data_IF_017339129048
#
_entry.id   IF_017339129048
#
_cell.length_a   1.000
_cell.length_b   1.000
_cell.length_c   1.000
_cell.angle_alpha   90.00
_cell.angle_beta   90.00
_cell.angle_gamma   90.00
#
_symmetry.space_group_name_H-M   'P 1'
#
loop_
_entity.id
_entity.type
_entity.pdbx_description
1 polymer ?
#
# COMPACT_ATOMS: atom_id res chain seq x y z
N UNK A 1 -16.66 37.42 -14.03
CA UNK A 1 -17.09 36.52 -13.71
C UNK A 1 -16.01 35.07 -13.87
N UNK A 2 -16.53 34.54 -12.71
CA UNK A 2 -15.58 33.15 -12.80
C UNK A 2 -16.05 32.15 -13.80
N UNK A 3 -14.92 30.83 -13.93
CA UNK A 3 -14.57 30.06 -12.82
C UNK A 3 -13.74 29.97 -12.61
N UNK A 4 -13.78 29.47 -11.01
CA UNK A 4 -12.69 29.32 -10.09
C UNK A 4 -12.20 27.81 -10.66
N UNK A 5 -10.98 27.15 -11.12
CA UNK A 5 -10.72 26.01 -11.34
C UNK A 5 -10.83 25.40 -9.79
N UNK A 6 -11.88 24.71 -9.59
CA UNK A 6 -11.77 23.77 -8.43
C UNK A 6 -10.80 22.84 -8.62
N UNK A 7 -9.95 22.85 -8.01
CA UNK A 7 -8.60 22.05 -7.24
C UNK A 7 -9.57 20.72 -7.10
N UNK A 8 -9.94 19.97 -7.60
CA UNK A 8 -10.50 19.00 -7.02
C UNK A 8 -9.44 18.15 -6.00
N UNK A 9 -10.04 18.79 -4.88
CA UNK A 9 -9.16 18.27 -3.63
C UNK A 9 -9.55 17.09 -3.67
N UNK A 10 -8.37 15.92 -4.43
CA UNK A 10 -8.70 14.42 -3.90
C UNK A 10 -8.19 14.00 -3.00
N UNK A 11 -9.77 13.77 -2.53
CA UNK A 11 -9.86 13.21 -0.77
C UNK A 11 -8.76 11.62 -0.51
N UNK A 12 -7.66 12.64 -0.12
CA UNK A 12 -6.79 10.90 0.33
C UNK A 12 -7.18 10.04 0.85
N UNK A 13 -7.47 8.66 0.73
CA UNK A 13 -8.02 7.50 0.98
C UNK A 13 -7.52 7.59 2.07
N UNK A 14 -9.07 7.39 2.86
CA UNK A 14 -8.82 7.64 4.53
C UNK A 14 -8.24 5.36 4.63
N UNK A 15 -6.88 5.39 5.48
CA UNK A 15 -7.22 4.41 5.76
C UNK A 15 -8.26 4.05 6.89
N UNK A 16 -9.45 3.31 6.32
CA UNK A 16 -10.40 2.45 7.45
C UNK A 16 -10.28 1.91 8.93
N UNK A 17 -8.85 0.90 8.14
CA UNK A 17 -8.77 -0.08 9.35
C UNK A 17 -7.61 0.21 10.36
N UNK A 18 -7.01 1.85 10.04
CA UNK A 18 -5.67 1.94 11.27
C UNK A 18 -5.93 3.22 12.08
N UNK A 19 -6.01 3.95 13.48
CA UNK A 19 -5.90 5.25 13.67
C UNK A 19 -4.57 5.98 12.87
N UNK A 20 -4.22 5.39 12.29
CA UNK A 20 -2.75 6.27 11.83
C UNK A 20 -3.27 7.38 10.81
N UNK A 21 -2.51 8.77 10.79
CA UNK A 21 -2.50 9.74 9.85
C UNK A 21 -2.36 8.96 8.41
N UNK A 22 -3.11 9.19 7.52
CA UNK A 22 -2.51 8.49 6.29
C UNK A 22 -1.17 10.20 5.36
N UNK A 23 0.10 9.37 5.26
CA UNK A 23 1.03 10.48 4.81
C UNK A 23 1.40 10.07 3.40
N UNK A 24 1.19 8.94 3.00
CA UNK A 24 1.22 9.11 1.58
C UNK A 24 0.14 7.94 0.64
N UNK A 25 -0.24 8.02 -0.80
CA UNK A 25 -0.71 7.98 -1.54
C UNK A 25 -0.46 6.33 -2.62
N UNK A 26 -0.45 5.39 -2.17
CA UNK A 26 -0.58 4.68 -3.72
C UNK A 26 -1.48 4.21 -4.27
N UNK A 27 -1.03 4.68 -5.63
CA UNK A 27 -1.85 4.13 -6.91
C UNK A 27 -1.63 2.97 -7.73
N UNK A 28 -2.98 1.93 -7.76
CA UNK A 28 -2.09 0.63 -8.31
C UNK A 28 -2.30 1.27 -9.93
N UNK A 29 -1.70 -0.23 -10.99
CA UNK A 29 -1.30 0.10 -12.39
C UNK A 29 -3.67 0.02 -13.24
N UNK A 30 -4.10 -0.58 -12.59
CA UNK A 30 -5.59 -0.06 -12.66
C UNK A 30 -6.37 1.60 -11.97
N UNK A 31 -5.59 2.22 -11.34
CA UNK A 31 -6.18 3.83 -11.07
C UNK A 31 -6.59 4.04 -9.55
N UNK A 32 -6.85 2.76 -8.69
CA UNK A 32 -7.45 2.69 -7.63
C UNK A 32 -6.24 3.34 -6.50
N UNK A 33 -6.72 4.05 -5.25
CA UNK A 33 -5.77 5.31 -4.86
C UNK A 33 -6.42 4.48 -3.62
N UNK A 34 -5.16 3.95 -2.52
CA UNK A 34 -4.74 4.06 -0.83
C UNK A 34 -4.04 4.67 0.29
N UNK A 35 -4.51 4.83 0.73
CA UNK A 35 -3.77 5.51 2.22
C UNK A 35 -3.20 4.97 3.05
N UNK A 36 -1.72 4.88 2.98
CA UNK A 36 -0.66 4.18 3.59
C UNK A 36 0.15 5.23 4.60
N UNK A 37 1.12 4.22 5.18
CA UNK A 37 1.71 5.13 6.44
C UNK A 37 3.46 4.81 6.03
N UNK A 38 4.18 5.81 5.39
CA UNK A 38 5.47 6.03 4.98
C UNK A 38 6.48 5.03 5.68
N UNK A 39 6.48 5.17 7.39
CA UNK A 39 6.85 4.41 8.22
C UNK A 39 6.64 3.17 8.58
N UNK A 40 5.18 2.77 8.09
CA UNK A 40 5.21 1.60 8.23
C UNK A 40 5.66 0.61 6.79
N UNK A 41 5.89 1.20 5.99
CA UNK A 41 5.84 0.90 4.36
C UNK A 41 8.19 0.42 4.71
N UNK A 42 8.51 2.03 5.21
CA UNK A 42 10.01 1.18 5.86
C UNK A 42 10.57 0.66 6.67
N UNK A 43 9.11 0.36 7.65
CA UNK A 43 9.28 -1.09 8.34
C UNK A 43 9.08 -1.95 7.61
N UNK A 44 8.25 -2.53 7.12
CA UNK A 44 7.59 -3.56 6.55
C UNK A 44 8.56 -3.79 4.90
N UNK A 45 8.95 -3.48 4.38
CA UNK A 45 9.27 -3.35 2.78
C UNK A 45 10.91 -3.06 2.55
N UNK A 46 11.65 -3.60 1.78
CA UNK A 46 12.85 -2.85 1.33
C UNK A 46 13.01 -1.95 0.31
N UNK A 47 11.45 -1.64 0.03
CA UNK A 47 11.43 -0.71 -1.55
C UNK A 47 10.89 0.66 -1.13
N UNK A 48 11.02 0.84 0.14
CA UNK A 48 10.02 2.27 0.80
C UNK A 48 11.44 3.04 1.49
N UNK A 49 11.86 4.23 0.98
CA UNK A 49 13.03 5.13 1.26
C UNK A 49 12.75 5.05 3.15
N UNK A 50 14.27 5.13 4.38
CA UNK A 50 13.75 5.81 5.22
C UNK A 50 13.16 7.25 5.62
N UNK A 51 11.90 6.87 6.30
CA UNK A 51 11.33 8.40 6.84
C UNK A 51 12.16 9.42 6.89
N UNK A 52 11.52 10.62 6.14
CA UNK A 52 12.75 11.80 6.56
C UNK A 52 13.99 11.80 6.11
N UNK A 53 14.21 10.64 4.95
CA UNK A 53 15.83 11.05 4.24
C UNK A 53 15.25 11.05 3.08
N UNK A 54 14.02 11.45 2.49
CA UNK A 54 13.80 11.85 1.38
C UNK A 54 13.19 13.40 1.73
N UNK A 55 12.87 14.28 0.79
CA UNK A 55 12.05 15.37 0.98
C UNK A 55 10.48 14.90 1.21
N UNK A 56 9.87 15.75 2.61
CA UNK A 56 8.35 15.70 2.81
C UNK A 56 8.04 15.37 1.26
N UNK A 57 7.07 14.04 1.35
CA UNK A 57 5.96 14.16 -0.03
C UNK A 57 5.26 15.68 -0.17
N UNK A 58 5.55 15.58 -1.73
CA UNK A 58 4.87 17.30 -1.92
C UNK A 58 3.26 16.58 -1.70
N UNK A 59 1.97 17.43 -1.00
CA UNK A 59 1.05 17.41 -0.91
C UNK A 59 0.20 16.12 -1.37
N UNK A 60 0.21 15.23 -1.24
CA UNK A 60 -0.17 14.07 -2.30
C UNK A 60 0.71 13.21 -3.10
N UNK A 61 1.94 13.38 -2.95
CA UNK A 61 2.51 12.63 -3.85
C UNK A 61 1.73 10.89 -4.09
N UNK A 62 1.20 10.55 -5.01
CA UNK A 62 0.87 9.40 -5.30
C UNK A 62 1.95 8.84 -5.92
N UNK A 63 2.76 7.27 -5.19
CA UNK A 63 3.41 6.71 -5.65
C UNK A 63 2.83 5.57 -6.38
N UNK A 64 3.12 5.15 -7.74
CA UNK A 64 2.31 4.64 -8.66
C UNK A 64 3.07 2.69 -8.89
N UNK A 65 2.13 2.14 -8.46
CA UNK A 65 3.40 0.98 -8.30
C UNK A 65 2.16 -0.10 -9.57
N UNK A 66 2.92 -1.01 -10.24
CA UNK A 66 2.86 -1.79 -11.47
C UNK A 66 1.43 -2.89 -11.13
N UNK A 67 1.21 -3.39 -9.36
CA UNK A 67 0.51 -4.16 -8.98
C UNK A 67 -1.07 -3.60 -9.13
N UNK A 68 -2.36 -4.35 -9.24
CA UNK A 68 -3.55 -4.31 -9.48
C UNK A 68 -3.95 -3.86 -8.36
N UNK A 69 -4.84 -3.42 -8.07
CA UNK A 69 -5.74 -2.76 -6.77
C UNK A 69 -5.73 -4.20 -5.80
N UNK A 70 -6.36 -4.96 -6.07
CA UNK A 70 -6.81 -6.58 -5.63
C UNK A 70 -5.29 -6.94 -4.60
N UNK A 71 -3.83 -7.02 -5.11
CA UNK A 71 -2.73 -6.98 -4.58
C UNK A 71 -2.30 -6.37 -4.21
N UNK A 72 -2.49 -5.05 -4.04
CA UNK A 72 -2.15 -3.90 -3.37
C UNK A 72 -2.84 -3.31 -1.98
N UNK A 73 -3.84 -4.19 -2.30
CA UNK A 73 -4.77 -4.38 -0.57
C UNK A 73 -4.43 -5.02 0.19
N UNK A 74 -4.13 -6.62 -0.25
CA UNK A 74 -2.81 -7.88 0.43
C UNK A 74 -2.43 -6.75 0.86
N UNK A 75 -1.38 -6.74 0.30
CA UNK A 75 0.36 -5.75 1.00
C UNK A 75 -0.17 -4.68 2.03
N UNK A 76 -0.66 -3.92 1.35
CA UNK A 76 -1.13 -3.09 2.64
C UNK A 76 -1.87 -3.36 4.12
N UNK A 77 -2.68 -4.57 3.97
CA UNK A 77 -3.16 -5.29 4.92
C UNK A 77 -1.77 -5.95 6.04
N UNK A 78 -1.01 -6.35 5.05
CA UNK A 78 0.49 -6.51 5.97
C UNK A 78 1.16 -5.68 6.38
N UNK A 79 1.12 -4.20 6.30
CA UNK A 79 2.20 -3.04 6.65
C UNK A 79 1.47 -2.52 7.77
N UNK A 80 0.14 -2.68 7.81
CA UNK A 80 -0.78 -2.00 9.02
C UNK A 80 -0.90 -2.36 9.99
N UNK A 81 0.19 -3.09 10.96
CA UNK A 81 0.47 -3.53 12.07
C UNK A 81 -0.84 -4.27 12.38
N UNK A 82 -1.82 -4.92 11.34
CA UNK A 82 -2.96 -5.58 12.25
C UNK A 82 -2.91 -7.05 11.77
N UNK A 83 -3.81 -7.99 12.28
CA UNK A 83 -3.73 -9.23 12.11
C UNK A 83 -3.21 -9.57 10.62
N UNK A 84 -1.94 -10.42 10.28
CA UNK A 84 -2.65 -11.21 8.71
C UNK A 84 -3.56 -11.16 8.33
N UNK A 85 -3.55 -10.54 6.59
CA UNK A 85 -4.83 -11.15 6.29
C UNK A 85 -4.97 -12.50 5.77
N UNK A 86 -6.11 -13.06 6.46
CA UNK A 86 -6.14 -14.55 5.81
C UNK A 86 -6.40 -14.77 4.04
N UNK A 87 -5.42 -15.15 3.57
CA UNK A 87 -4.58 -15.59 2.56
C UNK A 87 -5.56 -17.17 1.87
N UNK A 88 -5.56 -17.98 2.89
CA UNK A 88 -6.04 -19.10 2.37
C UNK A 88 -7.33 -18.97 1.63
N UNK A 89 -7.99 -18.47 1.42
CA UNK A 89 -9.12 -18.20 1.08
C UNK A 89 -8.83 -17.75 -0.93
N UNK A 90 -7.82 -17.46 -1.05
CA UNK A 90 -7.04 -16.99 -2.47
C UNK A 90 -6.81 -18.03 -3.32
N UNK A 91 -7.61 -18.01 -4.42
CA UNK A 91 -7.23 -18.56 -5.66
C UNK A 91 -5.88 -18.43 -5.81
N UNK A 92 -5.40 -19.58 -6.71
CA UNK A 92 -3.85 -20.23 -6.51
C UNK A 92 -2.95 -19.26 -7.44
N UNK A 93 -3.47 -18.27 -8.58
CA UNK A 93 -3.38 -17.49 -9.21
C UNK A 93 -2.96 -15.98 -8.60
N UNK A 94 -3.80 -15.50 -8.16
CA UNK A 94 -4.15 -14.44 -6.90
C UNK A 94 -2.59 -14.64 -5.87
N UNK A 95 -2.34 -15.92 -5.04
CA UNK A 95 -1.69 -16.27 -4.21
C UNK A 95 0.14 -16.07 -4.99
N UNK A 96 0.01 -16.49 -6.38
CA UNK A 96 1.12 -16.49 -6.85
C UNK A 96 1.33 -15.13 -7.15
N UNK A 97 0.68 -14.25 -8.05
CA UNK A 97 1.15 -12.74 -8.05
C UNK A 97 1.59 -12.06 -6.60
N UNK A 98 1.01 -12.36 -5.60
CA UNK A 98 1.13 -11.68 -4.46
C UNK A 98 2.16 -12.03 -3.99
N UNK A 99 2.72 -13.34 -4.22
CA UNK A 99 3.93 -13.51 -3.52
C UNK A 99 5.14 -12.63 -4.47
N UNK A 100 4.82 -12.73 -5.65
CA UNK A 100 5.77 -12.26 -6.68
C UNK A 100 5.52 -10.65 -6.36
N UNK A 101 4.98 -10.03 -5.82
CA UNK A 101 5.11 -8.97 -5.76
C UNK A 101 5.68 -8.17 -4.57
N UNK A 102 5.22 -8.96 -2.98
CA UNK A 102 5.63 -9.12 -2.13
C UNK A 102 7.22 -9.32 -1.85
N UNK A 103 7.59 -10.37 -3.11
CA UNK A 103 9.52 -10.61 -3.36
C UNK A 103 9.75 -9.05 -3.48
N UNK A 104 9.02 -8.41 -4.95
CA UNK A 104 9.47 -7.59 -5.29
C UNK A 104 9.79 -5.93 -4.33
N UNK A 105 9.16 -6.45 -3.48
CA UNK A 105 8.84 -5.16 -2.37
C UNK A 105 9.77 -5.21 -1.13
N UNK A 106 10.15 -6.75 -0.90
CA UNK A 106 11.60 -7.43 0.12
C UNK A 106 10.35 -7.48 1.67
N UNK A 107 9.13 -7.87 1.47
CA UNK A 107 8.29 -8.23 2.34
C UNK A 107 8.20 -9.61 2.83
N UNK A 108 9.49 -9.88 3.29
CA UNK A 108 9.92 -11.14 3.94
C UNK A 108 9.21 -11.48 4.93
N UNK A 109 8.80 -10.89 6.02
CA UNK A 109 7.90 -11.54 7.37
C UNK A 109 6.50 -11.59 7.02
N UNK A 110 5.89 -10.87 5.92
CA UNK A 110 4.50 -11.22 4.86
C UNK A 110 4.51 -12.44 3.76
N UNK A 111 5.75 -12.77 3.36
CA UNK A 111 5.59 -14.28 2.80
C UNK A 111 6.07 -15.56 3.74
N UNK A 112 6.56 -15.48 5.03
CA UNK A 112 6.84 -16.36 5.40
C UNK A 112 5.53 -16.62 6.70
N UNK A 113 4.81 -15.34 6.78
CA UNK A 113 3.34 -15.50 7.72
C UNK A 113 2.18 -15.73 6.83
N UNK A 114 1.98 -16.19 5.49
CA UNK A 114 1.67 -15.86 4.39
C UNK A 114 1.32 -17.66 3.67
N UNK A 115 2.76 -18.45 4.44
CA UNK A 115 3.14 -19.72 4.31
C UNK A 115 2.69 -20.79 5.23
N UNK A 116 2.79 -19.97 6.34
CA UNK A 116 2.19 -20.34 7.54
C UNK A 116 0.52 -20.78 7.64
N UNK A 117 -0.20 -19.39 6.76
CA UNK A 117 -1.53 -19.76 7.02
C UNK A 117 -2.09 -20.92 6.23
N UNK A 118 -1.21 -21.33 5.19
CA UNK A 118 -1.94 -22.31 4.11
C UNK A 118 -1.61 -23.79 4.46
#
# INVERSE_FOLDING_TARGET
MHPNTEVSIMSTPECKYCPLTVDVVVQSSNGDRFGAHSKNLEFFTDAFPVTGSTLPPQNGEVVELSESSEIIHFMLAFTHNLPPPNVTALELGTLLVLGEAMKKYGMYLAIEESRMSR
#
